data_IF_576423332790
#
_entry.id   IF_576423332790
#
_cell.length_a   1.000
_cell.length_b   1.000
_cell.length_c   1.000
_cell.angle_alpha   90.00
_cell.angle_beta   90.00
_cell.angle_gamma   90.00
#
_symmetry.space_group_name_H-M   'P 1'
#
loop_
_entity.id
_entity.type
_entity.pdbx_description
1 polymer ?
#
# COMPACT_ATOMS: atom_id res chain seq x y z
N UNK A 1 -15.67 -34.17 -6.68
CA UNK A 1 -15.88 -32.93 -6.88
C UNK A 1 -16.20 -31.75 -6.07
N UNK A 2 -15.44 -30.86 -5.86
CA UNK A 2 -16.12 -29.66 -4.19
C UNK A 2 -16.87 -29.17 -5.52
N UNK A 3 -18.10 -28.84 -4.78
CA UNK A 3 -18.86 -27.89 -5.75
C UNK A 3 -18.34 -26.18 -5.72
N UNK A 4 -18.23 -25.64 -7.03
CA UNK A 4 -17.87 -24.21 -7.31
C UNK A 4 -18.04 -23.68 -6.26
N UNK A 5 -17.79 -23.02 -5.48
CA UNK A 5 -17.90 -21.75 -4.50
C UNK A 5 -18.24 -20.51 -5.42
N UNK A 6 -19.75 -20.29 -4.87
CA UNK A 6 -20.85 -19.08 -4.96
C UNK A 6 -19.66 -17.76 -4.58
N UNK A 7 -19.93 -16.77 -5.01
CA UNK A 7 -19.78 -15.43 -5.16
C UNK A 7 -19.72 -14.93 -3.40
N UNK A 8 -20.46 -15.13 -2.95
CA UNK A 8 -20.93 -14.63 -1.41
C UNK A 8 -19.69 -16.04 -0.45
N UNK A 9 -19.30 -16.70 -1.28
CA UNK A 9 -18.59 -17.66 -0.19
C UNK A 9 -16.91 -17.24 0.02
N UNK A 10 -16.54 -16.16 -1.69
CA UNK A 10 -15.59 -15.90 -1.63
C UNK A 10 -15.51 -14.28 -1.08
N UNK A 11 -16.50 -13.85 -0.60
CA UNK A 11 -16.48 -12.44 0.04
C UNK A 11 -15.65 -12.33 1.13
N UNK A 12 -15.55 -13.20 2.23
CA UNK A 12 -14.61 -13.13 3.62
C UNK A 12 -12.53 -13.33 2.82
N UNK A 13 -13.05 -13.64 1.87
CA UNK A 13 -11.25 -14.64 1.16
C UNK A 13 -10.63 -13.11 0.44
N UNK A 14 -11.96 -12.17 0.28
CA UNK A 14 -11.92 -10.97 -1.04
C UNK A 14 -11.47 -10.09 0.43
N UNK A 15 -12.12 -9.84 1.42
CA UNK A 15 -11.98 -8.68 2.33
C UNK A 15 -10.72 -9.14 3.11
N UNK A 16 -10.19 -10.88 3.39
CA UNK A 16 -8.44 -10.82 3.95
C UNK A 16 -7.42 -10.48 2.81
N UNK A 17 -7.87 -10.74 1.59
CA UNK A 17 -6.24 -10.15 0.83
C UNK A 17 -6.84 -8.91 1.13
N UNK A 18 -7.76 -8.08 1.15
CA UNK A 18 -7.93 -6.55 1.00
C UNK A 18 -7.05 -6.01 2.41
N UNK A 19 -7.28 -7.37 3.40
CA UNK A 19 -6.89 -6.52 4.79
C UNK A 19 -7.70 -6.17 5.52
N UNK A 20 -9.13 -5.74 5.30
CA UNK A 20 -9.91 -5.26 5.89
C UNK A 20 -9.89 -5.62 7.54
N UNK A 21 -9.72 -6.54 7.88
CA UNK A 21 -9.27 -7.35 9.28
C UNK A 21 -8.05 -7.15 9.87
N UNK A 22 -7.17 -5.76 9.27
CA UNK A 22 -6.21 -5.66 9.32
C UNK A 22 -5.85 -4.37 9.20
N UNK A 23 -6.45 -3.04 9.89
CA UNK A 23 -6.55 -1.61 9.71
C UNK A 23 -4.78 -1.31 9.67
N UNK A 24 -4.11 -1.58 10.89
CA UNK A 24 -3.06 -0.63 10.75
C UNK A 24 -2.73 -0.04 9.50
N UNK A 25 -2.16 -1.13 8.65
CA UNK A 25 -1.72 -0.99 7.56
C UNK A 25 -2.07 0.51 6.74
N UNK A 26 -3.45 0.59 7.01
CA UNK A 26 -4.29 1.62 6.24
C UNK A 26 -4.03 3.28 6.90
N UNK A 27 -4.18 2.90 8.57
CA UNK A 27 -3.64 3.83 9.38
C UNK A 27 -2.24 4.30 9.04
N UNK A 28 -1.22 3.10 8.86
CA UNK A 28 0.55 4.50 8.30
C UNK A 28 0.06 4.84 7.15
N UNK A 29 -0.80 4.67 6.11
CA UNK A 29 -0.94 5.51 5.13
C UNK A 29 -1.54 6.52 4.90
N UNK A 30 -2.42 6.32 6.00
CA UNK A 30 -3.74 7.30 6.14
C UNK A 30 -3.23 8.54 6.74
N UNK A 31 -2.58 8.30 8.40
CA UNK A 31 -2.25 9.33 8.97
C UNK A 31 -1.06 10.29 8.09
N UNK A 32 -0.48 10.33 7.71
CA UNK A 32 1.03 11.36 6.86
C UNK A 32 0.16 11.65 5.82
N UNK A 33 -0.83 11.50 5.19
CA UNK A 33 -1.43 11.89 4.28
C UNK A 33 -2.47 12.88 4.87
N UNK A 34 -3.38 12.37 5.90
CA UNK A 34 -3.93 13.97 6.84
C UNK A 34 -3.30 14.98 7.52
N UNK A 35 -2.19 14.70 7.63
CA UNK A 35 -1.32 15.60 7.91
C UNK A 35 -0.89 16.61 6.75
N UNK A 36 -0.66 15.94 5.93
CA UNK A 36 -0.30 16.70 4.55
C UNK A 36 -1.28 18.01 3.84
N UNK A 37 -2.64 16.98 4.02
CA UNK A 37 -3.67 18.25 4.03
C UNK A 37 -4.21 19.00 4.82
N UNK A 38 -4.27 18.51 5.99
CA UNK A 38 -4.17 19.55 7.19
C UNK A 38 -3.01 20.69 6.59
N UNK A 39 -2.04 20.21 6.34
CA UNK A 39 -0.33 21.70 6.47
C UNK A 39 -1.13 22.13 5.30
N UNK A 40 -1.60 21.77 4.22
CA UNK A 40 -1.41 22.34 2.87
C UNK A 40 -2.77 23.10 2.89
N UNK A 41 -3.98 22.91 3.28
CA UNK A 41 -4.97 23.61 3.85
C UNK A 41 -4.48 24.82 4.95
N UNK A 42 -3.71 24.64 5.67
CA UNK A 42 -3.48 25.77 6.59
C UNK A 42 -4.54 25.61 7.69
N UNK A 43 -5.07 24.32 7.61
CA UNK A 43 -6.20 24.43 8.65
C UNK A 43 -7.02 23.12 8.06
N UNK A 44 -8.57 23.44 8.17
CA UNK A 44 -9.47 21.76 7.65
C UNK A 44 -9.32 22.13 6.33
N UNK A 45 -9.01 20.73 5.60
CA UNK A 45 -9.10 20.63 4.31
C UNK A 45 -10.92 20.96 3.66
N UNK A 46 -10.95 21.36 2.26
CA UNK A 46 -12.28 21.16 1.70
C UNK A 46 -12.98 19.59 1.92
N UNK A 47 -14.20 19.70 2.66
CA UNK A 47 -14.38 18.35 2.91
C UNK A 47 -14.17 17.31 1.68
N UNK A 48 -14.81 17.68 0.68
CA UNK A 48 -14.60 16.53 -0.87
C UNK A 48 -13.19 15.88 -1.11
N UNK A 49 -12.28 16.45 -0.74
CA UNK A 49 -10.60 16.48 -0.84
C UNK A 49 -10.32 15.59 0.22
N UNK A 50 -10.96 15.60 1.59
CA UNK A 50 -11.01 15.01 2.43
C UNK A 50 -11.59 13.49 2.19
N UNK A 51 -12.42 13.38 2.02
CA UNK A 51 -13.59 12.02 1.34
C UNK A 51 -12.67 11.42 0.45
N UNK A 52 -11.83 12.27 -0.51
CA UNK A 52 -11.61 11.48 -1.79
C UNK A 52 -10.04 10.77 -1.02
N UNK A 53 -9.59 11.13 -0.57
CA UNK A 53 -7.96 10.89 0.27
C UNK A 53 -8.13 10.08 1.50
N UNK A 54 -9.45 9.88 1.82
CA UNK A 54 -9.77 8.71 3.34
C UNK A 54 -9.68 7.37 2.29
N UNK A 55 -10.92 7.95 1.33
CA UNK A 55 -11.43 6.63 0.30
C UNK A 55 -9.94 5.92 -0.45
N UNK A 56 -9.60 7.16 -1.16
CA UNK A 56 -8.28 6.21 -2.08
C UNK A 56 -7.18 6.07 -1.50
N UNK A 57 -6.44 6.53 -0.32
CA UNK A 57 -6.25 5.38 0.77
C UNK A 57 -6.36 4.36 0.93
N UNK A 58 -8.05 3.96 1.60
CA UNK A 58 -8.31 2.83 1.41
C UNK A 58 -8.37 1.82 0.36
N UNK A 59 -8.30 2.39 -0.58
CA UNK A 59 -8.67 1.47 -2.08
C UNK A 59 -7.28 1.00 -1.98
N UNK A 60 -6.30 2.29 -2.50
CA UNK A 60 -4.97 2.00 -2.41
C UNK A 60 -4.27 0.97 -1.93
N UNK A 61 -4.55 1.57 -0.78
CA UNK A 61 -3.66 -0.13 0.48
C UNK A 61 -4.12 -1.23 0.33
N UNK A 62 -5.91 -1.53 0.25
CA UNK A 62 -6.32 -2.57 -0.06
C UNK A 62 -5.56 -3.23 -1.41
N UNK A 63 -5.94 -2.63 -2.75
CA UNK A 63 -4.90 -2.88 -3.86
C UNK A 63 -3.57 -3.58 -3.81
N UNK A 64 -2.85 -2.53 -3.08
CA UNK A 64 -1.34 -2.96 -2.75
C UNK A 64 -1.25 -4.15 -1.81
N UNK A 65 -2.18 -4.49 -0.97
CA UNK A 65 -2.25 -6.09 -0.31
C UNK A 65 -2.64 -6.94 -1.19
N UNK A 66 -3.48 -6.90 -2.38
CA UNK A 66 -3.93 -7.72 -3.35
C UNK A 66 -2.50 -8.29 -3.87
N UNK A 67 -1.93 -7.39 -4.29
CA UNK A 67 -0.79 -7.43 -5.46
C UNK A 67 0.11 -7.84 -4.30
N UNK A 68 1.11 -7.00 -3.24
CA UNK A 68 1.70 -7.97 -2.56
C UNK A 68 1.64 -9.47 -2.39
N UNK A 69 0.47 -10.06 -1.67
CA UNK A 69 0.14 -11.57 -1.78
C UNK A 69 0.17 -12.02 -3.20
N UNK A 70 -0.57 -11.59 -4.74
CA UNK A 70 -0.02 -11.63 -5.60
C UNK A 70 1.48 -12.13 -6.32
N UNK A 71 2.15 -11.42 -5.68
CA UNK A 71 3.54 -11.14 -5.73
C UNK A 71 4.31 -12.07 -5.34
N UNK A 72 4.17 -13.06 -3.93
CA UNK A 72 4.41 -13.62 -3.27
C UNK A 72 3.43 -14.68 -3.03
N UNK A 73 2.98 -15.13 -3.99
CA UNK A 73 2.20 -16.37 -3.77
C UNK A 73 2.80 -17.79 -3.99
N UNK A 74 4.02 -17.67 -4.45
CA UNK A 74 4.82 -18.72 -4.84
C UNK A 74 5.38 -19.41 -3.32
N UNK A 75 5.92 -18.16 -2.55
CA UNK A 75 6.82 -18.54 -1.69
C UNK A 75 5.79 -18.74 -0.68
N UNK A 76 4.47 -17.69 -0.31
CA UNK A 76 3.71 -18.00 0.93
C UNK A 76 3.20 -19.31 1.14
N UNK A 77 3.37 -20.02 0.24
CA UNK A 77 2.88 -20.95 0.71
C UNK A 77 4.03 -22.28 1.33
N UNK A 78 5.42 -21.83 1.66
CA UNK A 78 6.27 -22.45 2.32
C UNK A 78 6.44 -21.78 3.75
N UNK A 79 6.11 -20.23 4.28
CA UNK A 79 6.45 -19.90 5.34
C UNK A 79 4.93 -19.82 6.34
N UNK A 80 5.54 -20.14 7.48
CA UNK A 80 4.54 -20.55 8.51
C UNK A 80 3.53 -19.81 9.03
N UNK A 81 3.78 -18.39 9.07
CA UNK A 81 3.30 -17.25 9.08
C UNK A 81 1.83 -16.95 7.92
N UNK A 82 2.27 -17.14 6.60
CA UNK A 82 1.30 -16.50 5.09
C UNK A 82 0.95 -18.05 4.73
N UNK A 83 0.97 -19.45 5.07
CA UNK A 83 0.53 -20.70 4.26
C UNK A 83 -0.57 -20.46 4.08
N UNK A 84 -1.55 -19.84 5.07
CA UNK A 84 -2.86 -19.51 5.50
C UNK A 84 -3.50 -18.62 4.49
N UNK A 85 -2.67 -18.00 3.97
CA UNK A 85 -3.23 -16.94 3.16
C UNK A 85 -4.16 -16.98 2.08
N UNK A 86 -5.51 -16.75 1.65
CA UNK A 86 -6.32 -16.52 0.22
C UNK A 86 -5.75 -17.63 -1.40
N UNK A 87 -4.95 -16.91 -1.70
CA UNK A 87 -3.85 -16.68 -2.96
C UNK A 87 -2.68 -18.25 -2.47
N UNK A 88 -2.08 -18.25 -1.27
CA UNK A 88 -1.73 -19.43 -1.00
C UNK A 88 -2.13 -20.93 -1.25
N UNK A 89 -3.32 -20.29 -0.38
CA UNK A 89 -4.25 -22.19 -0.45
C UNK A 89 -5.24 -22.42 -1.71
N UNK A 90 -5.11 -21.48 -2.93
CA UNK A 90 -5.89 -21.55 -3.56
C UNK A 90 -7.53 -20.91 -3.60
N UNK A 91 -7.73 -20.44 -2.82
CA UNK A 91 -9.05 -20.09 -2.62
C UNK A 91 -9.70 -19.13 -3.52
N UNK A 92 -8.61 -17.94 -3.53
CA UNK A 92 -8.84 -17.41 -4.51
C UNK A 92 -7.88 -17.69 -5.85
N UNK A 93 -8.35 -17.58 -7.16
CA UNK A 93 -7.33 -17.81 -8.29
C UNK A 93 -6.61 -16.14 -8.22
N UNK A 94 -5.07 -16.09 -9.03
CA UNK A 94 -4.24 -15.75 -9.33
C UNK A 94 -5.05 -14.19 -10.18
N UNK A 95 -6.16 -14.87 -11.08
CA UNK A 95 -6.52 -13.92 -12.37
C UNK A 95 -7.63 -13.08 -11.26
N UNK A 96 -7.96 -13.43 -10.37
CA UNK A 96 -9.17 -12.61 -9.59
C UNK A 96 -8.86 -11.65 -8.81
N UNK A 97 -7.29 -12.36 -8.24
CA UNK A 97 -6.37 -10.95 -7.54
C UNK A 97 -6.80 -9.87 -8.23
N UNK A 98 -5.65 -10.38 -9.57
CA UNK A 98 -5.26 -9.55 -10.52
C UNK A 98 -6.38 -8.18 -11.03
N UNK A 99 -7.66 -9.04 -11.36
CA UNK A 99 -8.97 -8.52 -11.34
C UNK A 99 -9.41 -7.42 -10.30
N UNK A 100 -9.69 -8.20 -8.89
CA UNK A 100 -9.51 -7.10 -7.93
C UNK A 100 -8.91 -5.78 -7.37
N UNK A 101 -7.83 -6.45 -7.98
CA UNK A 101 -6.53 -4.87 -7.58
C UNK A 101 -6.64 -4.05 -9.06
N UNK A 102 -7.06 -4.69 -10.16
CA UNK A 102 -7.51 -3.36 -11.01
C UNK A 102 -8.52 -2.92 -10.54
N UNK A 103 -9.82 -3.47 -10.21
CA UNK A 103 -11.13 -2.68 -9.81
C UNK A 103 -10.62 -1.77 -9.03
N UNK A 104 -9.89 -2.14 -7.77
CA UNK A 104 -9.79 -1.30 -6.40
C UNK A 104 -8.60 -0.03 -7.23
N UNK A 105 -7.88 0.17 -7.71
CA UNK A 105 -6.82 0.60 -8.46
C UNK A 105 -7.70 1.94 -9.67
N UNK A 106 -8.40 1.23 -10.35
CA UNK A 106 -9.33 1.80 -10.34
C UNK A 106 -10.89 2.86 -10.30
N UNK A 107 -11.32 2.56 -8.88
CA UNK A 107 -12.22 3.20 -8.30
C UNK A 107 -11.67 4.20 -7.60
N UNK A 108 -9.84 4.11 -6.79
CA UNK A 108 -9.61 5.26 -6.82
C UNK A 108 -9.20 6.04 -8.11
N UNK A 109 -8.60 5.51 -8.65
CA UNK A 109 -8.51 6.74 -9.82
C UNK A 109 -9.54 7.88 -10.30
N UNK A 110 -10.79 6.95 -10.33
CA UNK A 110 -12.08 8.00 -10.14
C UNK A 110 -12.20 8.85 -9.36
N UNK A 111 -11.95 8.36 -8.18
CA UNK A 111 -12.04 9.68 -7.02
C UNK A 111 -11.00 10.61 -7.74
N UNK A 112 -9.92 10.43 -7.77
CA UNK A 112 -8.92 11.55 -8.27
C UNK A 112 -9.35 12.66 -9.91
N UNK A 113 -10.49 11.65 -10.80
CA UNK A 113 -10.61 12.79 -11.48
C UNK A 113 -11.05 14.10 -11.41
N UNK A 114 -11.86 14.27 -10.40
CA UNK A 114 -12.44 15.70 -9.52
C UNK A 114 -11.88 16.70 -9.13
N UNK A 115 -10.42 16.05 -9.13
CA UNK A 115 -9.12 16.60 -8.56
C UNK A 115 -8.60 18.15 -9.88
N UNK A 116 -7.46 18.91 -9.18
CA UNK A 116 -6.58 19.42 -10.53
C UNK A 116 -5.89 18.47 -11.01
N UNK A 117 -5.14 18.76 -12.51
CA UNK A 117 -4.41 17.70 -13.27
C UNK A 117 -2.93 17.45 -12.41
N UNK A 118 -2.26 18.19 -11.59
CA UNK A 118 -1.32 18.14 -11.25
C UNK A 118 -1.21 16.56 -9.85
N UNK A 119 -2.35 16.58 -9.42
CA UNK A 119 -3.32 15.20 -9.02
C UNK A 119 -3.32 14.15 -9.31
N UNK A 120 -4.02 14.69 -10.43
CA UNK A 120 -4.29 13.70 -11.46
C UNK A 120 -2.74 13.04 -11.92
N UNK A 121 -1.80 13.51 -12.42
CA UNK A 121 -0.49 13.38 -12.97
C UNK A 121 0.21 12.80 -11.61
N UNK A 122 0.35 12.80 -10.77
CA UNK A 122 0.63 12.31 -9.79
C UNK A 122 0.27 10.67 -9.48
N UNK A 123 -0.71 10.51 -9.63
CA UNK A 123 -1.59 9.36 -9.60
C UNK A 123 -0.81 8.28 -10.46
N UNK A 124 -0.46 8.45 -11.36
CA UNK A 124 0.76 7.48 -11.93
C UNK A 124 1.77 6.94 -11.67
N UNK A 125 2.93 8.07 -10.97
CA UNK A 125 3.68 7.11 -10.13
C UNK A 125 3.56 6.74 -8.96
N UNK A 126 2.20 7.17 -8.29
CA UNK A 126 1.87 6.58 -7.22
C UNK A 126 1.26 5.28 -6.90
N UNK A 127 0.81 4.80 -8.45
CA UNK A 127 0.18 3.28 -8.56
C UNK A 127 1.65 2.82 -8.99
N UNK A 128 2.53 3.23 -10.26
CA UNK A 128 4.03 2.56 -10.03
C UNK A 128 4.33 2.07 -8.90
N UNK A 129 4.56 3.16 -8.43
CA UNK A 129 5.53 3.14 -7.04
C UNK A 129 4.88 2.15 -6.61
N UNK A 130 3.31 1.94 -5.58
CA UNK A 130 2.88 0.73 -5.44
C UNK A 130 2.93 -0.57 -6.41
N UNK A 131 2.48 -0.73 -7.12
CA UNK A 131 2.45 -2.06 -7.97
C UNK A 131 4.05 -2.45 -7.59
N UNK A 132 5.08 -1.73 -8.18
CA UNK A 132 6.43 -2.84 -7.82
C UNK A 132 7.14 -2.82 -6.99
N UNK A 133 6.38 -2.04 -5.35
CA UNK A 133 7.30 -2.31 -4.11
C UNK A 133 7.26 -3.81 -4.09
N UNK A 134 6.57 -4.80 -4.33
CA UNK A 134 6.61 -6.04 -3.86
C UNK A 134 7.97 -7.16 -4.48
N UNK A 135 8.26 -6.19 -5.23
CA UNK A 135 9.67 -7.12 -6.31
C UNK A 135 10.81 -6.65 -5.52
N UNK A 136 10.64 -5.34 -4.98
CA UNK A 136 11.71 -4.35 -4.70
C UNK A 136 13.00 -5.11 -3.65
N UNK A 137 12.26 -5.86 -2.64
CA UNK A 137 12.68 -6.92 -1.33
C UNK A 137 13.49 -7.88 -2.40
N UNK A 138 13.61 -8.20 -3.27
CA UNK A 138 14.49 -9.41 -4.10
C UNK A 138 15.85 -8.40 -4.67
N UNK A 139 15.95 -7.39 -4.46
CA UNK A 139 16.97 -6.35 -4.78
C UNK A 139 17.47 -5.44 -3.95
N UNK A 140 16.73 -4.65 -3.35
CA UNK A 140 17.30 -3.31 -2.05
C UNK A 140 17.84 -3.79 -1.15
N UNK A 141 18.67 -3.51 -0.36
CA UNK A 141 19.31 -3.63 1.08
C UNK A 141 18.00 -3.24 2.05
N UNK A 142 17.43 -2.38 1.39
CA UNK A 142 16.44 -1.42 2.39
C UNK A 142 15.48 -1.05 2.05
N UNK A 143 14.29 -2.20 1.63
CA UNK A 143 13.01 -2.13 0.90
C UNK A 143 11.91 -1.33 1.38
N UNK A 144 12.24 -1.07 3.12
CA UNK A 144 11.23 0.11 3.71
C UNK A 144 11.21 0.90 3.24
N UNK A 145 12.87 1.38 3.16
CA UNK A 145 12.90 3.23 2.36
C UNK A 145 12.10 3.45 1.12
N UNK A 146 11.74 2.11 0.03
CA UNK A 146 10.83 2.32 -0.86
C UNK A 146 9.25 2.15 -0.56
N UNK A 147 9.10 1.22 0.41
CA UNK A 147 7.88 1.60 0.98
C UNK A 147 7.47 2.73 1.41
N UNK A 148 8.34 3.54 2.21
CA UNK A 148 7.94 4.31 2.61
C UNK A 148 8.03 5.78 1.63
N UNK A 149 8.22 5.68 0.30
CA UNK A 149 7.99 6.74 -0.59
C UNK A 149 6.71 5.85 -1.13
N UNK A 150 6.09 4.73 -1.45
CA UNK A 150 4.97 4.44 -1.98
C UNK A 150 3.59 4.77 -0.69
N UNK A 151 4.36 4.52 0.27
CA UNK A 151 3.31 4.90 1.70
C UNK A 151 3.23 6.14 2.19
N UNK A 152 4.13 7.09 1.65
CA UNK A 152 4.23 8.42 1.78
C UNK A 152 3.56 9.08 0.70
N UNK A 153 3.25 8.52 -0.56
CA UNK A 153 3.06 9.49 -1.82
C UNK A 153 1.72 10.27 -1.99
N UNK A 154 0.67 9.71 -0.88
CA UNK A 154 -0.43 10.38 -0.36
C UNK A 154 0.09 12.11 -0.03
N UNK A 155 1.08 12.43 0.02
CA UNK A 155 1.89 13.57 0.67
C UNK A 155 1.66 14.47 -0.16
N UNK A 156 2.69 14.35 -1.43
CA UNK A 156 2.43 15.44 -2.84
C UNK A 156 1.44 15.43 -3.52
N UNK A 157 0.41 14.38 -3.09
CA UNK A 157 -1.03 14.58 -3.50
C UNK A 157 -1.65 15.68 -3.06
N UNK A 158 -1.64 15.19 -1.60
CA UNK A 158 -2.20 16.19 -0.75
C UNK A 158 -2.33 17.35 -0.87
N UNK A 159 -0.93 18.03 -1.05
CA UNK A 159 -0.84 19.42 -1.28
C UNK A 159 -0.88 19.74 -2.92
N UNK A 160 -0.53 18.76 -4.07
CA UNK A 160 -1.30 19.33 -5.10
C UNK A 160 -2.65 19.50 -5.11
N UNK A 161 -3.40 18.65 -4.45
CA UNK A 161 -5.09 19.14 -4.59
C UNK A 161 -5.81 20.09 -3.87
N UNK A 162 -4.68 20.83 -2.97
CA UNK A 162 -4.92 21.82 -2.07
C UNK A 162 -4.47 23.08 -2.70
N UNK A 163 -3.16 23.03 -2.96
CA UNK A 163 -2.44 24.22 -3.66
C UNK A 163 -2.07 24.42 -4.94
N UNK A 164 -2.25 23.35 -5.48
CA UNK A 164 -2.04 23.20 -6.71
C UNK A 164 -0.96 22.66 -7.29
N UNK A 165 0.20 23.18 -6.22
CA UNK A 165 1.66 22.35 -6.50
C UNK A 165 2.40 21.97 -5.16
N UNK A 166 3.31 21.28 -5.44
CA UNK A 166 3.86 20.74 -4.19
C UNK A 166 5.17 21.27 -3.77
N UNK A 167 4.87 22.27 -2.90
CA UNK A 167 6.27 22.90 -1.86
C UNK A 167 7.40 22.24 -1.79
N UNK A 168 8.43 23.04 -1.61
CA UNK A 168 9.30 22.10 -0.16
C UNK A 168 8.54 21.45 0.45
N UNK A 169 8.13 22.22 1.40
CA UNK A 169 7.16 21.53 2.82
C UNK A 169 6.78 20.16 2.75
N UNK A 170 5.90 19.75 1.12
CA UNK A 170 5.28 18.42 0.59
C UNK A 170 6.64 17.82 0.80
N UNK A 171 7.88 17.69 0.01
CA UNK A 171 8.71 16.65 -0.40
C UNK A 171 9.44 16.57 1.11
N UNK A 172 9.98 17.39 2.23
CA UNK A 172 10.76 17.33 3.02
C UNK A 172 9.63 16.44 4.21
N UNK A 173 8.39 16.72 4.52
CA UNK A 173 7.19 15.57 4.76
C UNK A 173 7.26 14.28 3.93
N UNK A 174 7.57 14.19 2.73
CA UNK A 174 7.86 12.63 2.21
C UNK A 174 8.93 11.99 2.78
N UNK A 175 10.10 13.13 3.07
CA UNK A 175 11.45 12.48 3.33
C UNK A 175 11.00 11.96 4.88
N UNK A 176 10.90 12.59 5.64
CA UNK A 176 10.06 12.66 6.94
C UNK A 176 9.21 11.19 7.22
N UNK A 177 8.73 11.27 6.16
CA UNK A 177 7.73 9.76 6.08
C UNK A 177 8.64 8.42 5.97
N UNK A 178 9.57 8.51 5.16
CA UNK A 178 10.40 7.62 4.37
C UNK A 178 11.19 7.57 5.89
N UNK A 179 11.70 8.35 6.71
CA UNK A 179 12.70 7.56 7.96
C UNK A 179 11.64 6.82 8.76
N UNK A 180 10.37 7.34 9.23
CA UNK A 180 9.29 6.80 10.02
C UNK A 180 8.97 5.58 9.46
N UNK A 181 8.44 5.21 7.98
CA UNK A 181 8.80 4.05 7.76
C UNK A 181 9.94 3.09 7.68
N UNK A 182 10.90 3.71 7.07
CA UNK A 182 12.01 2.52 7.98
C UNK A 182 12.30 2.52 9.24
N UNK A 183 12.21 3.05 10.14
CA UNK A 183 12.10 2.81 11.94
C UNK A 183 10.70 2.12 12.27
N UNK A 184 9.68 2.15 11.81
CA UNK A 184 8.47 1.51 12.20
C UNK A 184 8.49 -0.33 11.62
N UNK A 185 8.79 -0.23 10.42
CA UNK A 185 8.96 -1.33 9.19
C UNK A 185 10.23 -2.21 9.31
N UNK A 186 11.25 -1.57 9.90
CA UNK A 186 12.64 -2.31 10.25
C UNK A 186 11.81 -3.04 11.62
N UNK A 187 11.31 -2.31 12.69
CA UNK A 187 11.06 -2.74 13.59
C UNK A 187 10.18 -4.08 13.62
N UNK A 188 9.09 -4.03 12.74
CA UNK A 188 8.76 -4.95 11.76
C UNK A 188 9.15 -6.51 11.59
N UNK A 189 10.05 -5.97 11.23
CA UNK A 189 10.64 -6.96 10.14
C UNK A 189 11.76 -7.29 11.03
N UNK A 190 12.04 -7.75 12.07
CA UNK A 190 12.93 -7.96 12.70
C UNK A 190 12.55 -9.26 13.73
N UNK A 191 11.01 -9.36 13.98
CA UNK A 191 10.31 -10.53 14.03
C UNK A 191 10.71 -11.80 12.97
N UNK A 192 10.42 -11.54 11.86
CA UNK A 192 10.69 -11.99 10.16
C UNK A 192 12.32 -12.47 10.10
N UNK A 193 12.94 -11.89 10.78
CA UNK A 193 14.20 -12.14 10.55
C UNK A 193 14.94 -12.85 9.71
N UNK A 194 14.80 -14.26 11.05
CA UNK A 194 15.10 -15.69 10.83
C UNK A 194 14.80 -16.71 9.35
N UNK A 195 13.66 -16.25 9.23
CA UNK A 195 13.23 -16.62 7.53
C UNK A 195 13.45 -15.66 6.96
N UNK A 196 13.68 -14.40 6.97
CA UNK A 196 13.72 -13.95 6.06
C UNK A 196 15.55 -14.23 5.48
N UNK A 197 16.54 -14.30 6.03
CA UNK A 197 17.71 -15.07 5.26
C UNK A 197 17.51 -16.26 5.11
N UNK A 198 16.41 -17.44 5.50
CA UNK A 198 17.11 -18.38 4.99
C UNK A 198 16.59 -18.71 3.67
N UNK A 199 15.30 -17.64 3.17
CA UNK A 199 14.46 -17.45 1.48
C UNK A 199 15.35 -16.39 0.60
N UNK A 200 16.77 -15.81 1.74
CA UNK A 200 17.40 -14.94 0.64
C UNK A 200 16.60 -13.58 0.76
N UNK A 201 15.65 -13.22 1.06
CA UNK A 201 15.18 -11.91 0.77
C UNK A 201 15.91 -10.43 1.65
N UNK A 202 16.16 -9.35 1.46
CA UNK A 202 16.51 -8.12 1.48
C UNK A 202 15.69 -7.61 2.32
N UNK A 203 16.18 -7.25 3.76
CA UNK A 203 15.52 -6.08 4.78
C UNK A 203 16.62 -5.41 5.75
N UNK A 204 16.22 -4.32 5.96
CA UNK A 204 16.76 -3.31 6.82
C UNK A 204 17.25 -4.12 8.07
N UNK A 205 16.05 -5.12 8.75
CA UNK A 205 16.53 -5.79 9.65
C UNK A 205 17.87 -6.36 9.54
N UNK A 206 17.84 -7.14 8.06
CA UNK A 206 18.97 -7.76 7.49
C UNK A 206 20.36 -6.61 7.34
N UNK A 207 20.05 -5.56 6.98
CA UNK A 207 21.18 -4.57 6.73
C UNK A 207 21.76 -4.14 7.89
N UNK A 208 20.48 -3.69 8.74
CA UNK A 208 21.36 -2.79 10.03
C UNK A 208 22.26 -3.85 11.12
N UNK A 209 21.46 -5.41 11.15
CA UNK A 209 21.85 -6.10 12.56
C UNK A 209 21.14 -6.33 13.40
#
# INVERSE_FOLDING_TARGET
>A
MTPAMSLSDKLPHYARLMRIDKPIGTLLLLWPTLWALWIAAEGWPPLYILAIFIAGTFLMRSAGCVINDYADRDFDGHVERTRNRPLATGVVSPGEALALAAVLSAAAFVLVLPLNTLTILLSVPALLLAGSYPFTKRFFAIPQAYLGIAFGFGIPMAFAAVTGTVPATGWLMLLANIFWAVAYDTEYAMVDRPDDLKIGIKTSAITFG
#
